data_IF_295242926406
#
_entry.id   IF_295242926406
#
_cell.length_a   1.000
_cell.length_b   1.000
_cell.length_c   1.000
_cell.angle_alpha   90.00
_cell.angle_beta   90.00
_cell.angle_gamma   90.00
#
_symmetry.space_group_name_H-M   'P 1'
#
loop_
_entity.id
_entity.type
_entity.pdbx_description
1 polymer ?
#
# COMPACT_ATOMS: atom_id res chain seq x y z
N UNK A 1 -31.36 -25.18 1.44
CA UNK A 1 -30.18 -24.20 0.64
C UNK A 1 -30.17 -23.03 2.11
N UNK A 2 -30.97 -23.09 3.17
CA UNK A 2 -30.83 -22.38 4.59
C UNK A 2 -29.86 -22.08 5.88
N UNK A 3 -29.16 -23.09 5.76
CA UNK A 3 -27.89 -23.42 6.46
C UNK A 3 -26.27 -22.94 6.20
N UNK A 4 -26.49 -22.85 4.70
CA UNK A 4 -25.10 -22.53 4.01
C UNK A 4 -24.71 -20.85 4.13
N UNK A 5 -26.19 -20.20 4.63
CA UNK A 5 -25.53 -18.59 4.17
C UNK A 5 -25.58 -18.00 5.23
N UNK A 6 -25.33 -19.10 7.06
CA UNK A 6 -25.15 -18.46 8.71
C UNK A 6 -23.39 -18.52 8.58
N UNK A 7 -22.42 -18.74 7.18
CA UNK A 7 -21.18 -18.84 8.00
C UNK A 7 -20.14 -18.00 6.80
N UNK A 8 -21.54 -17.31 6.24
CA UNK A 8 -20.32 -15.90 5.57
C UNK A 8 -20.08 -14.65 6.44
N UNK A 9 -18.80 -14.43 6.96
CA UNK A 9 -19.21 -12.92 7.45
C UNK A 9 -19.22 -11.77 6.27
N UNK A 10 -20.69 -11.55 6.42
CA UNK A 10 -21.15 -10.58 5.41
C UNK A 10 -20.66 -8.89 6.24
N UNK A 11 -19.61 -8.80 5.39
CA UNK A 11 -18.40 -7.12 5.31
C UNK A 11 -20.02 -6.23 4.99
N UNK A 12 -19.87 -5.41 6.01
CA UNK A 12 -20.98 -4.09 5.84
C UNK A 12 -20.25 -2.79 5.27
N UNK A 13 -20.46 -2.61 3.66
CA UNK A 13 -19.93 -1.19 3.55
C UNK A 13 -20.01 -0.21 3.87
N UNK A 14 -20.05 0.87 4.65
CA UNK A 14 -20.47 2.31 4.94
C UNK A 14 -20.09 3.41 4.28
N UNK A 15 -20.78 4.29 3.37
CA UNK A 15 -20.21 5.28 2.81
C UNK A 15 -19.88 6.55 4.01
N UNK A 16 -20.81 6.85 5.04
CA UNK A 16 -20.71 7.81 6.20
C UNK A 16 -20.45 7.21 7.29
N UNK A 17 -19.13 8.14 8.10
CA UNK A 17 -18.79 7.70 9.10
C UNK A 17 -19.47 8.67 10.26
N UNK A 18 -20.50 8.17 10.80
CA UNK A 18 -21.04 8.48 12.66
C UNK A 18 -20.33 7.36 13.25
N UNK A 19 -19.94 7.86 14.44
CA UNK A 19 -19.25 7.22 15.63
C UNK A 19 -19.55 5.92 15.72
N UNK A 20 -18.90 5.03 14.91
CA UNK A 20 -19.49 3.04 15.14
C UNK A 20 -17.71 3.32 15.19
N UNK A 21 -17.16 2.89 16.61
CA UNK A 21 -16.31 2.51 16.70
C UNK A 21 -16.50 0.78 16.62
N UNK A 22 -15.87 0.23 16.15
CA UNK A 22 -15.92 -1.80 16.22
C UNK A 22 -16.91 -1.84 15.15
N UNK A 23 -17.57 -1.70 13.94
CA UNK A 23 -18.30 -2.20 13.32
C UNK A 23 -17.69 -3.08 12.76
N UNK A 24 -18.46 -3.94 12.53
CA UNK A 24 -17.73 -5.08 11.60
C UNK A 24 -18.00 -4.93 10.27
N UNK A 25 -17.43 -4.25 9.31
CA UNK A 25 -17.35 -3.65 8.11
C UNK A 25 -15.90 -3.15 7.37
N UNK A 26 -16.07 -2.35 6.35
CA UNK A 26 -15.21 -1.65 5.49
C UNK A 26 -15.84 -0.27 5.98
N UNK A 27 -14.73 0.52 5.43
CA UNK A 27 -15.59 2.05 5.44
C UNK A 27 -15.02 2.79 4.12
N UNK A 28 -16.14 2.78 2.78
CA UNK A 28 -15.79 3.62 1.32
C UNK A 28 -14.92 4.47 1.61
N UNK A 29 -13.81 5.18 0.91
CA UNK A 29 -13.83 6.36 1.08
C UNK A 29 -15.02 6.86 -0.62
N UNK A 30 -15.21 8.20 -0.27
CA UNK A 30 -15.47 9.18 -1.53
C UNK A 30 -14.94 8.76 -2.64
N UNK A 31 -15.67 8.44 -3.88
CA UNK A 31 -15.02 7.89 -5.12
C UNK A 31 -13.96 9.63 -5.25
N UNK A 32 -12.57 9.22 -5.90
CA UNK A 32 -11.98 10.10 -6.33
C UNK A 32 -11.85 10.72 -7.94
N UNK A 33 -11.78 11.97 -8.53
CA UNK A 33 -11.62 12.17 -9.81
C UNK A 33 -9.67 11.11 -9.86
N UNK A 34 -9.58 10.98 -10.86
CA UNK A 34 -8.60 10.59 -11.79
C UNK A 34 -7.94 11.12 -12.51
N UNK A 35 -7.04 11.80 -10.88
CA UNK A 35 -5.76 12.96 -11.06
C UNK A 35 -5.13 12.58 -10.10
N UNK A 36 -3.98 13.38 -10.34
CA UNK A 36 -2.73 12.99 -9.60
C UNK A 36 -2.82 13.73 -7.79
N UNK A 37 -3.79 14.66 -7.90
CA UNK A 37 -3.94 15.35 -6.61
C UNK A 37 -5.58 14.05 -5.68
N UNK A 38 -5.89 13.27 -6.50
CA UNK A 38 -6.88 12.28 -6.01
C UNK A 38 -6.05 11.24 -5.47
N UNK A 39 -5.07 10.75 -6.60
CA UNK A 39 -4.03 9.45 -5.98
C UNK A 39 -3.74 10.03 -4.55
N UNK A 40 -2.50 11.09 -4.55
CA UNK A 40 -1.92 11.61 -3.43
C UNK A 40 -3.11 11.51 -2.45
N UNK A 41 -4.23 11.80 -2.29
CA UNK A 41 -5.14 12.19 -0.90
C UNK A 41 -5.12 10.69 -0.47
N UNK A 42 -5.13 9.72 -0.88
CA UNK A 42 -5.71 8.45 -0.68
C UNK A 42 -5.17 7.73 -0.04
N UNK A 43 -3.61 7.86 0.23
CA UNK A 43 -2.30 7.52 1.94
C UNK A 43 -2.95 8.03 3.10
N UNK A 44 -2.94 9.14 2.83
CA UNK A 44 -3.43 10.48 4.18
C UNK A 44 -4.73 10.42 4.43
N UNK A 45 -5.55 9.62 4.07
CA UNK A 45 -6.74 9.60 3.90
C UNK A 45 -7.28 7.84 4.75
N UNK A 46 -6.46 7.39 4.18
CA UNK A 46 -6.71 5.52 4.85
C UNK A 46 -5.98 5.66 6.44
N UNK A 47 -4.81 6.46 6.61
CA UNK A 47 -4.30 6.57 7.56
C UNK A 47 -4.89 7.38 8.71
N UNK A 48 -5.51 8.22 8.54
CA UNK A 48 -6.47 9.33 8.75
C UNK A 48 -7.75 8.56 9.65
N UNK A 49 -8.41 7.60 8.86
CA UNK A 49 -9.47 7.05 9.01
C UNK A 49 -8.99 5.48 10.01
N UNK A 50 -7.64 4.71 9.66
CA UNK A 50 -7.69 3.74 10.78
C UNK A 50 -7.31 4.40 11.98
N UNK A 51 -6.48 5.63 11.71
CA UNK A 51 -6.41 6.21 13.56
C UNK A 51 -7.77 6.44 14.53
N UNK A 52 -8.69 6.78 13.47
CA UNK A 52 -10.27 6.99 14.24
C UNK A 52 -10.83 5.42 14.14
N UNK A 53 -10.44 4.07 13.96
CA UNK A 53 -10.33 3.23 14.70
C UNK A 53 -11.06 2.53 13.12
N UNK A 54 -11.24 2.79 11.86
CA UNK A 54 -11.53 2.50 11.04
C UNK A 54 -10.31 1.82 9.85
N UNK A 55 -9.59 0.52 10.42
CA UNK A 55 -8.96 -0.43 9.53
C UNK A 55 -9.03 -0.66 8.42
N UNK A 56 -10.25 -1.00 8.06
CA UNK A 56 -10.86 -1.65 7.17
C UNK A 56 -10.99 -0.69 6.44
N UNK A 57 -9.97 -0.14 5.18
CA UNK A 57 -10.42 0.64 3.99
C UNK A 57 -10.68 0.70 2.98
N UNK A 58 -11.43 0.68 2.23
CA UNK A 58 -11.92 0.96 0.54
C UNK A 58 -11.87 2.12 -0.18
N UNK A 59 -10.56 2.10 -0.59
CA UNK A 59 -10.47 3.51 -1.46
C UNK A 59 -10.43 3.74 -2.32
N UNK A 60 -12.09 2.90 -3.06
CA UNK A 60 -12.35 3.24 -4.40
C UNK A 60 -11.76 2.29 -5.18
N UNK A 61 -12.50 2.78 -6.70
CA UNK A 61 -11.70 1.43 -7.76
C UNK A 61 -10.13 2.33 -8.18
N UNK A 62 -9.64 1.23 -8.79
CA UNK A 62 -8.34 1.80 -9.30
C UNK A 62 -8.75 2.90 -10.32
N UNK A 63 -7.76 3.81 -10.46
CA UNK A 63 -7.98 5.31 -11.86
C UNK A 63 -8.55 5.87 -11.63
N UNK A 64 -9.12 5.81 -10.51
CA UNK A 64 -10.43 6.73 -10.22
C UNK A 64 -11.41 6.77 -11.06
N UNK A 65 -12.43 7.84 -10.53
CA UNK A 65 -13.35 8.19 -11.20
C UNK A 65 -13.79 9.14 -11.81
N UNK A 66 -14.44 9.65 -13.22
CA UNK A 66 -14.51 10.87 -13.89
C UNK A 66 -16.10 11.84 -13.22
N UNK A 67 -16.14 12.26 -12.51
CA UNK A 67 -17.09 12.60 -11.44
C UNK A 67 -17.51 13.88 -11.89
N UNK A 68 -16.78 14.61 -13.01
CA UNK A 68 -17.00 15.89 -13.59
C UNK A 68 -17.40 15.91 -15.49
N UNK A 69 -17.09 14.64 -15.32
CA UNK A 69 -17.82 14.43 -16.93
C UNK A 69 -16.62 14.95 -18.26
N UNK A 70 -15.17 15.29 -17.59
CA UNK A 70 -14.31 15.65 -18.04
C UNK A 70 -13.84 15.17 -19.44
N UNK A 71 -13.80 13.82 -19.33
CA UNK A 71 -12.84 12.87 -20.33
C UNK A 71 -14.13 12.55 -21.72
N UNK A 72 -14.98 13.18 -21.39
CA UNK A 72 -16.07 13.48 -22.67
C UNK A 72 -15.55 13.92 -23.95
N UNK A 73 -14.43 14.51 -24.24
CA UNK A 73 -13.93 15.16 -25.28
C UNK A 73 -12.79 15.05 -25.72
N UNK A 74 -11.55 14.46 -25.36
CA UNK A 74 -10.50 14.15 -25.88
C UNK A 74 -10.23 12.99 -25.24
N UNK A 75 -10.10 11.40 -27.01
CA UNK A 75 -9.56 10.55 -26.76
C UNK A 75 -9.28 9.56 -25.24
N UNK A 76 -10.93 8.93 -24.86
CA UNK A 76 -10.97 7.94 -24.27
C UNK A 76 -10.48 7.08 -23.03
N UNK A 77 -9.43 7.92 -22.50
CA UNK A 77 -8.58 6.36 -21.60
C UNK A 77 -7.91 7.73 -20.41
N UNK A 78 -8.39 7.09 -19.06
CA UNK A 78 -7.43 7.27 -18.32
C UNK A 78 -5.81 6.94 -18.85
N UNK A 79 -4.80 8.30 -18.24
CA UNK A 79 -3.38 8.25 -18.52
C UNK A 79 -2.62 6.81 -18.09
N UNK A 80 -2.01 6.15 -18.49
CA UNK A 80 -1.85 4.58 -18.21
C UNK A 80 -0.60 4.97 -17.00
N UNK A 81 0.38 6.18 -16.65
CA UNK A 81 0.98 6.22 -16.25
C UNK A 81 0.20 6.59 -15.32
N UNK A 82 -1.01 7.27 -15.01
CA UNK A 82 -1.51 7.53 -13.57
C UNK A 82 -2.30 6.28 -12.83
N UNK A 83 -2.72 5.30 -14.01
CA UNK A 83 -3.70 4.08 -13.70
C UNK A 83 -2.65 3.16 -13.01
N UNK A 84 -1.00 2.83 -13.43
CA UNK A 84 0.01 2.34 -12.85
C UNK A 84 0.26 2.78 -11.45
N UNK A 85 0.35 4.10 -11.42
CA UNK A 85 0.51 4.04 -10.42
C UNK A 85 -0.23 4.91 -9.13
N UNK A 86 -1.70 4.45 -9.46
CA UNK A 86 -2.23 4.53 -8.75
C UNK A 86 -3.08 2.87 -8.22
N UNK A 87 -2.71 2.27 -9.46
CA UNK A 87 -2.58 0.41 -8.94
C UNK A 87 -1.56 0.10 -8.04
N UNK A 88 -0.27 0.66 -7.76
CA UNK A 88 0.84 0.19 -7.30
C UNK A 88 0.64 0.70 -5.60
N UNK A 89 -0.14 1.91 -5.77
CA UNK A 89 -1.11 2.39 -4.28
C UNK A 89 -2.20 1.49 -4.00
N UNK A 90 -3.10 1.13 -4.53
CA UNK A 90 -4.13 0.72 -4.34
C UNK A 90 -3.90 -0.70 -4.11
N UNK A 91 -3.31 -1.64 -4.76
CA UNK A 91 -2.82 -2.62 -3.75
C UNK A 91 -2.27 -3.44 -3.00
N UNK A 92 -1.55 -2.16 -2.45
CA UNK A 92 -1.27 -2.83 -0.74
C UNK A 92 -2.32 -2.20 0.24
N UNK A 93 -3.45 -1.53 -0.36
CA UNK A 93 -4.25 -0.81 0.96
C UNK A 93 -5.40 -2.42 1.46
N UNK A 94 -6.15 -2.10 2.91
CA UNK A 94 -7.10 -3.32 3.36
C UNK A 94 -7.93 -3.75 1.94
N UNK A 95 -8.50 -2.90 1.52
CA UNK A 95 -9.36 -3.79 0.32
C UNK A 95 -8.85 -2.98 -1.11
N UNK A 96 -9.31 -3.80 -2.18
CA UNK A 96 -8.55 -3.61 -3.17
C UNK A 96 -10.18 -3.64 -4.49
N UNK A 97 -10.44 -2.73 -5.38
CA UNK A 97 -11.61 -2.52 -6.12
C UNK A 97 -11.18 -2.27 -7.01
N UNK A 98 -11.35 -3.50 -8.22
CA UNK A 98 -10.89 -3.03 -9.76
C UNK A 98 -12.96 -2.62 -10.30
N UNK A 99 -12.48 -1.91 -11.69
CA UNK A 99 -13.69 -1.16 -12.50
C UNK A 99 -12.99 -1.75 -13.63
N UNK A 100 -12.41 -0.93 -13.93
CA UNK A 100 -11.90 -0.91 -15.76
C UNK A 100 -10.84 -0.43 -15.91
N UNK A 101 -10.32 -1.23 -16.59
CA UNK A 101 -8.75 -0.89 -17.60
C UNK A 101 -8.80 0.22 -18.18
N UNK A 102 -7.33 0.86 -18.35
CA UNK A 102 -6.95 1.82 -19.09
C UNK A 102 -6.73 1.02 -20.24
N UNK A 103 -7.65 1.18 -21.55
CA UNK A 103 -7.74 0.71 -22.86
C UNK A 103 -7.87 -0.67 -22.99
N UNK A 104 -8.56 -1.45 -24.23
CA UNK A 104 -9.15 -2.23 -24.30
C UNK A 104 -7.82 -3.17 -24.46
N UNK A 105 -7.15 -3.70 -23.36
CA UNK A 105 -6.28 -4.69 -23.50
C UNK A 105 -4.90 -4.20 -23.46
N UNK A 106 -4.42 -3.49 -22.50
CA UNK A 106 -3.28 -2.98 -22.40
C UNK A 106 -2.41 -4.25 -21.06
N UNK A 107 -1.57 -5.10 -21.91
CA UNK A 107 -1.19 -6.02 -21.55
C UNK A 107 0.02 -6.35 -20.43
N UNK A 108 0.51 -4.69 -20.35
CA UNK A 108 1.88 -4.35 -19.59
C UNK A 108 0.73 -3.81 -18.25
N UNK A 109 -0.24 -2.91 -18.45
CA UNK A 109 -0.86 -3.25 -16.78
C UNK A 109 -1.71 -4.43 -16.87
N UNK A 110 -1.77 -5.20 -17.47
CA UNK A 110 -2.37 -7.07 -16.92
C UNK A 110 -1.17 -7.33 -16.06
N UNK A 111 0.04 -7.34 -16.84
CA UNK A 111 1.33 -8.04 -16.14
C UNK A 111 1.73 -7.45 -14.97
N UNK A 112 2.08 -6.06 -15.15
CA UNK A 112 2.31 -5.33 -13.78
C UNK A 112 1.12 -5.38 -12.42
N UNK A 113 -0.17 -6.00 -12.82
CA UNK A 113 -0.85 -6.01 -12.00
C UNK A 113 -1.13 -7.62 -11.51
N UNK A 114 -1.04 -8.38 -12.10
CA UNK A 114 -1.00 -9.92 -11.66
C UNK A 114 0.32 -9.88 -11.03
N UNK A 115 1.79 -9.48 -11.16
CA UNK A 115 2.74 -9.29 -10.50
C UNK A 115 2.26 -8.79 -8.90
N UNK A 116 1.92 -7.77 -9.24
CA UNK A 116 1.79 -7.20 -8.04
C UNK A 116 0.51 -7.70 -6.89
N UNK A 117 -0.40 -8.33 -7.70
CA UNK A 117 -1.51 -9.17 -7.03
C UNK A 117 -0.69 -10.43 -6.32
N UNK A 118 0.17 -11.09 -6.72
CA UNK A 118 0.82 -12.24 -6.47
C UNK A 118 1.95 -11.46 -5.12
N UNK A 119 2.73 -10.66 -5.51
CA UNK A 119 3.30 -9.73 -4.08
C UNK A 119 2.34 -9.51 -3.03
N UNK A 120 1.44 -9.17 -2.98
CA UNK A 120 0.48 -9.14 -2.31
C UNK A 120 -0.12 -10.11 -1.57
N UNK A 121 -0.40 -11.11 -2.23
CA UNK A 121 -0.85 -12.43 -1.54
C UNK A 121 0.06 -13.31 -0.93
N UNK A 122 1.35 -12.68 -1.52
CA UNK A 122 2.52 -13.49 -0.59
C UNK A 122 2.71 -12.88 0.60
N UNK A 123 2.96 -11.72 0.55
CA UNK A 123 3.50 -10.93 1.52
C UNK A 123 2.82 -9.82 2.54
N UNK A 124 1.82 -9.44 1.79
CA UNK A 124 0.81 -8.38 2.18
C UNK A 124 0.06 -9.32 3.30
N UNK A 125 -1.45 -9.64 2.55
CA UNK A 125 -2.14 -10.63 2.80
C UNK A 125 -2.17 -11.24 4.57
N UNK A 126 -1.27 -11.69 5.00
CA UNK A 126 -0.92 -12.42 6.16
C UNK A 126 -0.29 -10.50 7.43
N UNK A 127 0.34 -10.21 6.68
CA UNK A 127 1.24 -9.15 7.48
C UNK A 127 -0.50 -8.01 7.74
N UNK A 128 -1.25 -8.04 6.69
CA UNK A 128 -2.38 -7.30 6.99
C UNK A 128 -3.56 -7.87 7.83
N UNK A 129 -3.31 -9.11 8.29
CA UNK A 129 -4.61 -10.07 9.05
C UNK A 129 -3.42 -9.91 10.44
N UNK A 130 -2.40 -10.08 10.55
CA UNK A 130 -1.34 -10.03 11.94
C UNK A 130 -1.57 -8.20 12.63
N UNK A 131 -1.62 -7.35 12.00
CA UNK A 131 -1.65 -6.08 12.22
C UNK A 131 -3.28 -5.62 12.88
N UNK A 132 -4.60 -6.63 11.64
CA UNK A 132 -5.95 -6.24 12.63
C UNK A 132 -5.77 -6.91 13.73
N UNK A 133 -5.43 -7.91 14.01
CA UNK A 133 -5.33 -9.18 15.20
C UNK A 133 -4.76 -8.79 16.47
N UNK A 134 -3.73 -7.51 15.96
CA UNK A 134 -2.72 -6.77 17.69
C UNK A 134 -3.74 -6.52 18.90
N UNK A 135 -3.71 -6.82 19.93
CA UNK A 135 -4.39 -6.43 20.65
C UNK A 135 -4.54 -4.81 21.19
N UNK A 136 -3.48 -4.19 20.92
CA UNK A 136 -3.43 -2.88 21.30
C UNK A 136 -3.49 -2.09 20.01
N UNK A 137 -3.53 -2.38 18.75
CA UNK A 137 -3.27 -1.95 17.54
C UNK A 137 -4.18 -2.68 16.61
N UNK A 138 -5.21 -1.58 15.94
CA UNK A 138 -6.19 -2.89 14.97
C UNK A 138 -5.35 -1.97 13.32
N UNK A 139 -4.66 -0.77 13.55
CA UNK A 139 -4.39 -0.26 12.49
C UNK A 139 -3.47 -1.59 11.24
N UNK A 140 -3.85 -1.11 10.36
CA UNK A 140 -3.22 -1.63 8.69
C UNK A 140 -2.23 -1.30 8.77
N UNK A 141 -2.41 -0.13 7.86
CA UNK A 141 -2.13 1.10 7.15
C UNK A 141 -1.51 1.88 8.02
N UNK A 142 -0.13 1.59 8.45
CA UNK A 142 0.27 2.99 9.57
C UNK A 142 1.16 3.98 8.71
N UNK A 143 1.22 5.25 9.63
CA UNK A 143 2.35 6.18 8.94
C UNK A 143 3.76 5.92 9.61
N UNK A 144 4.67 6.35 9.03
CA UNK A 144 5.99 6.61 9.41
C UNK A 144 6.32 6.97 10.31
N UNK A 145 5.59 7.65 11.01
CA UNK A 145 6.18 8.45 12.45
C UNK A 145 5.75 7.01 13.67
N UNK A 146 4.86 6.21 13.36
CA UNK A 146 4.37 5.25 13.89
C UNK A 146 5.17 4.04 14.54
N UNK A 147 6.36 3.40 13.99
CA UNK A 147 7.68 3.20 14.34
C UNK A 147 8.23 3.85 15.00
N UNK A 148 8.94 5.49 14.87
CA UNK A 148 9.58 6.49 15.27
C UNK A 148 9.54 7.75 15.02
N UNK A 149 9.64 8.23 16.43
CA UNK A 149 8.52 9.08 16.64
C UNK A 149 9.63 10.51 16.18
N UNK A 150 10.31 10.81 15.29
CA UNK A 150 11.07 11.69 14.98
C UNK A 150 10.66 12.86 14.12
N UNK A 151 11.24 13.98 13.81
CA UNK A 151 10.62 15.07 13.34
C UNK A 151 10.33 15.15 12.06
N UNK A 152 11.15 13.88 10.90
CA UNK A 152 11.42 13.78 9.80
C UNK A 152 9.84 12.47 9.42
N UNK A 153 9.55 11.38 10.21
CA UNK A 153 8.57 11.19 9.92
C UNK A 153 7.01 11.44 10.66
N UNK A 154 6.97 12.72 10.64
CA UNK A 154 5.86 13.27 10.95
C UNK A 154 5.38 13.91 9.50
N UNK A 155 5.79 14.46 8.50
CA UNK A 155 6.36 14.73 7.32
C UNK A 155 5.67 14.45 6.37
N UNK A 156 5.58 12.75 6.59
CA UNK A 156 5.91 11.87 5.56
C UNK A 156 4.40 11.31 5.18
N UNK A 157 3.50 11.73 4.34
CA UNK A 157 2.02 11.56 3.63
C UNK A 157 1.86 10.70 2.41
N UNK A 158 3.46 10.56 1.61
CA UNK A 158 3.43 9.51 0.29
C UNK A 158 3.83 8.22 0.81
N UNK A 159 3.95 7.55 2.05
CA UNK A 159 4.98 6.25 2.01
C UNK A 159 4.31 5.93 3.59
N UNK A 160 4.25 4.55 3.61
CA UNK A 160 3.47 3.81 4.18
C UNK A 160 4.12 2.68 5.07
N UNK A 161 3.66 2.44 6.43
CA UNK A 161 3.88 1.25 6.37
C UNK A 161 2.68 0.34 6.79
N UNK A 162 2.82 -1.20 6.54
CA UNK A 162 1.66 -2.26 6.86
C UNK A 162 2.40 -3.25 7.89
N UNK A 163 1.64 -3.27 8.66
CA UNK A 163 1.97 -3.49 10.10
C UNK A 163 3.29 -2.93 10.60
N UNK A 164 4.00 -3.30 11.49
CA UNK A 164 5.61 -3.21 12.29
C UNK A 164 6.92 -3.50 10.76
N UNK A 165 6.59 -4.21 9.76
CA UNK A 165 7.48 -5.26 8.72
C UNK A 165 7.68 -4.78 7.73
N UNK A 166 6.61 -4.00 6.60
CA UNK A 166 6.95 -3.62 5.40
C UNK A 166 6.58 -2.18 5.01
N UNK A 167 7.13 -1.64 4.64
CA UNK A 167 7.49 -0.43 4.03
C UNK A 167 7.00 -0.06 2.42
N UNK A 168 6.42 0.36 1.50
CA UNK A 168 5.96 0.67 0.42
C UNK A 168 5.69 2.64 0.44
N UNK A 169 6.70 2.79 -0.91
CA UNK A 169 7.16 4.08 -1.07
C UNK A 169 6.47 4.36 -2.53
N UNK A 170 5.52 4.35 -2.87
CA UNK A 170 4.71 4.87 -4.09
C UNK A 170 5.16 6.13 -4.79
N UNK A 171 5.28 6.07 -5.92
CA UNK A 171 5.60 7.27 -7.15
C UNK A 171 3.68 8.26 -7.05
N UNK A 172 3.59 9.19 -6.69
CA UNK A 172 2.35 10.11 -6.46
C UNK A 172 2.66 10.74 -7.58
N UNK A 173 3.43 11.46 -8.01
CA UNK A 173 3.61 12.19 -8.95
C UNK A 173 3.90 12.16 -10.58
N UNK A 174 3.30 12.97 -11.25
CA UNK A 174 3.48 12.96 -12.96
C UNK A 174 4.80 13.12 -13.37
N UNK A 175 4.82 12.09 -13.84
CA UNK A 175 6.68 11.86 -14.65
C UNK A 175 7.83 11.45 -13.76
N UNK A 176 7.35 11.23 -12.65
CA UNK A 176 8.41 10.80 -11.53
C UNK A 176 9.06 9.07 -11.38
N UNK A 177 10.11 8.97 -11.98
CA UNK A 177 10.62 7.69 -11.70
C UNK A 177 12.09 7.77 -10.90
N UNK A 178 11.46 8.75 -9.76
CA UNK A 178 12.68 8.76 -8.54
C UNK A 178 11.91 9.20 -7.46
N UNK A 179 12.49 8.85 -6.00
CA UNK A 179 12.02 9.60 -5.05
C UNK A 179 12.90 9.34 -3.85
N UNK A 180 12.28 10.00 -2.63
CA UNK A 180 13.62 10.19 -1.14
C UNK A 180 12.47 9.36 -0.71
N UNK A 181 13.33 8.39 0.10
CA UNK A 181 12.76 7.03 0.44
C UNK A 181 13.11 7.12 2.12
N UNK A 182 12.09 6.95 3.21
CA UNK A 182 12.57 7.38 4.95
C UNK A 182 12.48 5.58 5.11
N UNK A 183 13.95 5.36 5.39
CA UNK A 183 13.46 3.95 6.77
C UNK A 183 13.77 4.00 7.65
N UNK A 184 12.69 3.79 8.72
CA UNK A 184 12.64 3.37 10.64
C UNK A 184 13.91 2.93 10.37
N UNK A 185 14.21 3.04 12.15
CA UNK A 185 15.35 1.82 12.25
C UNK A 185 14.72 0.91 11.86
N UNK A 186 16.57 -0.23 11.94
CA UNK A 186 15.68 -1.34 11.57
C UNK A 186 16.66 -1.51 10.64
N UNK A 187 16.82 -3.06 9.82
CA UNK A 187 17.42 -3.86 8.42
C UNK A 187 15.98 -4.23 7.39
N UNK A 188 16.25 -3.54 6.30
CA UNK A 188 15.41 -3.40 5.71
C UNK A 188 15.77 -4.29 3.96
N UNK A 189 15.71 -5.24 3.64
CA UNK A 189 15.72 -5.66 2.37
C UNK A 189 14.90 -5.38 1.72
N UNK A 190 15.34 -4.60 0.56
CA UNK A 190 14.82 -4.02 -0.66
C UNK A 190 14.34 -4.61 -1.88
N UNK A 191 13.13 -4.52 -2.00
CA UNK A 191 12.61 -6.23 -3.35
C UNK A 191 13.25 -5.34 -4.36
N UNK A 192 13.41 -4.11 -4.88
CA UNK A 192 14.22 -3.60 -6.69
C UNK A 192 15.69 -3.99 -6.74
N UNK A 193 16.49 -4.07 -5.68
CA UNK A 193 17.84 -3.64 -5.80
C UNK A 193 18.19 -5.17 -5.05
N UNK A 194 17.43 -6.16 -4.63
CA UNK A 194 17.58 -7.32 -3.67
C UNK A 194 18.55 -6.83 -2.30
N UNK A 195 19.05 -5.64 -2.26
CA UNK A 195 20.09 -5.32 -1.21
C UNK A 195 19.45 -5.20 0.28
N UNK A 196 20.32 -5.44 1.52
CA UNK A 196 20.00 -4.98 2.66
C UNK A 196 20.33 -3.84 3.37
N UNK A 197 19.47 -3.32 3.68
CA UNK A 197 19.86 -1.72 3.99
C UNK A 197 19.40 -1.14 5.49
N UNK A 198 20.67 -0.38 5.87
CA UNK A 198 20.14 -0.06 7.36
C UNK A 198 19.78 1.21 7.16
N UNK A 199 18.33 1.11 8.47
CA UNK A 199 17.06 2.02 7.95
C UNK A 199 17.65 3.16 9.56
N UNK A 200 16.73 3.88 9.62
CA UNK A 200 17.13 5.12 10.86
C UNK A 200 17.75 6.24 9.66
N UNK A 201 17.57 6.80 8.59
CA UNK A 201 17.86 7.70 7.21
C UNK A 201 16.94 7.66 6.35
N UNK A 202 17.01 8.85 5.52
CA UNK A 202 16.38 8.96 4.14
C UNK A 202 17.22 7.95 2.92
N UNK A 203 16.95 7.66 2.32
CA UNK A 203 17.39 7.17 1.07
C UNK A 203 17.09 8.12 -0.16
N UNK A 204 18.51 9.13 -0.61
CA UNK A 204 17.89 10.04 -1.53
C UNK A 204 18.18 9.24 -3.13
N UNK A 205 16.58 10.12 -4.12
CA UNK A 205 16.91 9.74 -5.25
C UNK A 205 17.09 8.34 -5.68
N UNK A 206 15.64 7.67 -4.98
CA UNK A 206 15.78 6.28 -4.80
C UNK A 206 15.18 5.67 -6.55
N UNK A 207 15.76 5.09 -7.16
CA UNK A 207 15.16 4.71 -8.42
C UNK A 207 13.88 3.81 -8.85
N UNK A 208 12.65 4.24 -9.20
CA UNK A 208 11.42 3.24 -9.13
C UNK A 208 11.02 3.00 -10.44
N UNK A 209 10.96 2.39 -11.58
CA UNK A 209 10.90 2.25 -13.02
C UNK A 209 9.12 2.62 -13.06
N UNK A 210 8.49 2.28 -13.88
CA UNK A 210 7.27 2.77 -13.98
C UNK A 210 6.02 1.66 -13.77
N UNK A 211 6.83 0.23 -14.18
CA UNK A 211 6.33 -1.08 -13.63
C UNK A 211 6.73 -1.71 -12.53
N UNK A 212 7.46 -0.77 -11.81
CA UNK A 212 7.72 -1.36 -10.02
C UNK A 212 7.38 -0.09 -9.10
N UNK A 213 7.25 -0.58 -7.77
CA UNK A 213 6.77 0.00 -6.84
C UNK A 213 8.41 -0.13 -5.25
N UNK A 214 8.23 0.72 -4.94
CA UNK A 214 9.21 0.23 -3.93
C UNK A 214 8.79 -0.39 -2.86
N UNK A 215 9.36 -1.29 -1.93
CA UNK A 215 8.65 -1.76 -1.22
C UNK A 215 9.98 -2.44 -0.69
N UNK A 216 10.35 -2.30 0.82
CA UNK A 216 11.03 -2.72 1.69
C UNK A 216 10.57 -3.49 3.05
N UNK A 217 11.35 -4.56 2.86
CA UNK A 217 10.95 -5.79 3.52
C UNK A 217 11.79 -5.92 4.78
N UNK A 218 10.96 -5.82 6.18
CA UNK A 218 11.88 -5.72 7.58
C UNK A 218 13.03 -7.18 7.49
N UNK A 219 14.12 -7.19 8.00
CA UNK A 219 14.57 -8.43 8.11
C UNK A 219 15.66 -8.00 9.03
N UNK A 220 16.40 -9.14 9.43
CA UNK A 220 17.25 -8.97 10.82
C UNK A 220 18.18 -9.66 10.05
N UNK A 221 19.92 -8.69 10.42
CA UNK A 221 21.05 -9.03 9.90
C UNK A 221 21.15 -9.95 9.98
N UNK A 222 21.74 -10.56 9.03
CA UNK A 222 22.18 -12.01 8.62
C UNK A 222 23.66 -12.46 9.89
N UNK A 223 23.56 -12.85 10.62
CA UNK A 223 24.57 -13.34 11.23
C UNK A 223 26.16 -13.94 10.68
N UNK A 224 27.10 -13.41 10.51
CA UNK A 224 28.15 -13.87 9.75
C UNK A 224 27.95 -15.60 9.79
N UNK A 225 28.56 -16.62 8.58
CA UNK A 225 28.39 -17.97 8.96
C UNK A 225 29.82 -18.17 9.82
N UNK A 226 29.12 -18.78 11.07
CA UNK A 226 29.92 -19.61 12.14
C UNK A 226 31.24 -20.22 11.53
N UNK A 227 32.49 -19.59 11.55
CA UNK A 227 33.44 -20.61 10.97
C UNK A 227 33.25 -21.49 12.17
N UNK A 228 32.87 -22.83 11.50
CA UNK A 228 33.82 -23.95 11.82
C UNK A 228 35.12 -24.45 12.39
N UNK A 229 35.46 -24.40 13.28
CA UNK A 229 36.91 -24.67 13.69
C UNK A 229 36.87 -26.15 13.65
N UNK A 230 37.64 -26.73 12.27
CA UNK A 230 37.88 -28.33 11.69
C UNK A 230 38.97 -28.12 12.87
N UNK A 231 39.00 -28.46 14.55
CA UNK A 231 39.60 -29.44 15.58
C UNK A 231 39.82 -30.57 15.13
N UNK A 232 41.42 -30.69 14.37
CA UNK A 232 41.66 -31.84 14.04
C UNK A 232 42.03 -32.70 15.60
N UNK A 233 41.70 -33.40 15.26
CA UNK A 233 42.66 -34.87 16.43
C UNK A 233 42.13 -36.14 15.95
#
# INVERSE_FOLDING_TARGET
MNTLMKTLPTSLGLTSSITSINLQGYVRLHPRESSWEGLASIIPSVISLGLVGYPLVNTGIVGGRDLFGKIKNQTEYIDTELYLRWLEVIIFMPVVEFAELPGLNDLDVIKVAKRLLKVRNEHFVEKMKQALLEPEDTLIVRPMWWRQNESEAYQIEDQFMIGNDIVVAPIIHKGKTERDIYLPDGWWKDEILAQVIRGGKRIKKYQIPLDKVAIFFRTEPSSPPSSTASTLK
#
